data_IF_461714996622
#
_entry.id   IF_461714996622
#
_cell.length_a   1.000
_cell.length_b   1.000
_cell.length_c   1.000
_cell.angle_alpha   90.00
_cell.angle_beta   90.00
_cell.angle_gamma   90.00
#
_symmetry.space_group_name_H-M   'P 1'
#
loop_
_entity.id
_entity.type
_entity.pdbx_description
1 polymer ?
#
# COMPACT_ATOMS: atom_id res chain seq x y z
N UNK A 1 -9.78 -0.62 8.48
CA UNK A 1 -9.54 0.23 7.48
C UNK A 1 -10.11 1.48 7.40
N UNK A 2 -9.17 2.32 6.66
CA UNK A 2 -9.20 3.76 6.43
C UNK A 2 -9.12 4.32 5.40
N UNK A 3 -10.12 5.29 5.23
CA UNK A 3 -10.10 6.13 4.09
C UNK A 3 -9.27 7.42 4.35
N UNK A 4 -8.80 8.24 3.07
CA UNK A 4 -8.38 9.28 2.87
C UNK A 4 -8.76 9.78 1.48
N UNK A 5 -8.91 11.04 1.51
CA UNK A 5 -9.26 11.61 0.24
C UNK A 5 -7.84 12.62 0.06
N UNK A 6 -7.14 12.05 -1.49
CA UNK A 6 -6.27 13.25 -1.72
C UNK A 6 -6.40 13.44 -3.39
N UNK A 7 -7.55 15.20 -3.28
CA UNK A 7 -7.63 15.23 -4.27
C UNK A 7 -7.34 14.84 -5.79
N UNK A 8 -7.55 14.33 -6.95
CA UNK A 8 -8.67 13.69 -7.28
C UNK A 8 -8.86 12.24 -7.14
N UNK A 9 -8.48 11.56 -6.00
CA UNK A 9 -8.04 10.70 -5.94
C UNK A 9 -8.54 10.26 -3.92
N UNK A 10 -9.71 9.17 -4.10
CA UNK A 10 -10.13 8.72 -2.96
C UNK A 10 -8.88 7.47 -2.65
N UNK A 11 -8.55 7.14 -1.21
CA UNK A 11 -7.32 6.35 -1.11
C UNK A 11 -8.26 5.47 0.28
N UNK A 12 -7.95 3.81 -0.05
CA UNK A 12 -8.73 3.19 0.97
C UNK A 12 -7.60 2.45 1.82
N UNK A 13 -6.84 2.07 2.45
CA UNK A 13 -6.39 1.23 3.16
C UNK A 13 -6.53 -0.15 4.32
N UNK A 14 -5.66 -0.90 4.13
CA UNK A 14 -6.31 -2.10 5.49
C UNK A 14 -4.85 -2.32 5.77
N UNK A 15 -4.54 -2.76 7.57
CA UNK A 15 -3.67 -3.68 7.31
C UNK A 15 -4.22 -5.11 7.50
N UNK A 16 -3.13 -5.90 6.77
CA UNK A 16 -2.86 -7.09 6.89
C UNK A 16 -2.16 -7.88 7.66
N UNK A 17 -2.11 -8.84 8.03
CA UNK A 17 -0.78 -9.68 8.95
C UNK A 17 -1.21 -11.29 8.07
N UNK A 18 0.40 -11.59 7.42
CA UNK A 18 -0.03 -12.99 6.57
C UNK A 18 1.08 -13.85 6.54
N UNK A 19 1.64 -15.01 6.38
CA UNK A 19 2.80 -15.66 5.83
C UNK A 19 3.21 -15.69 4.31
N UNK A 20 4.42 -14.70 4.09
CA UNK A 20 5.00 -14.46 3.31
C UNK A 20 5.12 -15.62 2.13
N UNK A 21 5.82 -15.57 0.97
CA UNK A 21 5.33 -16.86 -0.21
C UNK A 21 6.34 -17.67 0.37
N UNK A 22 7.52 -17.03 1.31
CA UNK A 22 9.03 -18.30 1.75
C UNK A 22 8.58 -18.94 3.61
N UNK A 23 7.09 -18.60 4.02
CA UNK A 23 6.71 -19.02 5.24
C UNK A 23 7.23 -18.04 6.10
N UNK A 24 7.37 -16.65 5.83
CA UNK A 24 8.13 -15.71 6.75
C UNK A 24 7.06 -14.78 6.90
N UNK A 25 6.65 -14.77 8.57
CA UNK A 25 5.62 -13.59 8.76
C UNK A 25 5.91 -12.31 8.46
N UNK A 26 4.85 -11.76 7.99
CA UNK A 26 5.00 -10.63 6.91
C UNK A 26 3.80 -9.63 7.59
N UNK A 27 3.96 -8.03 7.67
CA UNK A 27 3.05 -7.23 7.81
C UNK A 27 2.72 -6.13 6.73
N UNK A 28 2.05 -6.27 6.51
CA UNK A 28 1.11 -5.54 5.03
C UNK A 28 0.98 -4.60 4.86
N UNK A 29 0.49 -3.54 4.39
CA UNK A 29 -0.62 -1.94 4.26
C UNK A 29 -0.94 -2.29 3.06
N UNK A 30 -2.51 -2.71 2.14
CA UNK A 30 -2.56 -3.24 1.23
C UNK A 30 -3.67 -1.53 1.15
N UNK A 31 -3.35 -0.67 0.04
CA UNK A 31 -4.18 0.23 -0.49
C UNK A 31 -4.83 0.15 -2.12
N UNK A 32 -6.47 0.39 -2.02
CA UNK A 32 -6.85 0.84 -3.18
C UNK A 32 -6.81 2.27 -3.23
N UNK A 33 -6.91 2.74 -4.58
CA UNK A 33 -6.68 3.77 -5.07
C UNK A 33 -8.34 4.36 -5.71
N UNK A 34 -9.05 5.04 -6.00
CA UNK A 34 -10.05 4.95 -6.97
C UNK A 34 -10.35 6.43 -7.14
N UNK A 35 -10.35 6.88 -8.66
CA UNK A 35 -10.19 8.28 -8.77
C UNK A 35 -10.08 8.53 -10.22
N UNK A 36 -11.13 9.76 -11.03
CA UNK A 36 -10.78 9.97 -12.07
C UNK A 36 -11.90 8.68 -13.23
N UNK A 37 -11.74 8.60 -14.17
CA UNK A 37 -12.98 7.75 -14.99
C UNK A 37 -12.18 6.60 -15.12
N UNK A 38 -10.94 5.97 -14.71
CA UNK A 38 -9.97 5.11 -14.68
C UNK A 38 -10.71 3.54 -13.88
N UNK A 39 -10.40 2.71 -13.86
CA UNK A 39 -10.06 1.45 -13.23
C UNK A 39 -9.68 1.68 -11.35
N UNK A 40 -10.08 1.02 -10.37
CA UNK A 40 -9.49 0.87 -9.14
C UNK A 40 -7.96 0.79 -9.46
N UNK A 41 -7.28 1.62 -8.57
CA UNK A 41 -5.33 1.22 -8.91
C UNK A 41 -5.09 0.14 -6.92
N UNK A 42 -3.96 -0.71 -7.37
CA UNK A 42 -3.83 -1.76 -5.90
C UNK A 42 -2.61 -1.84 -5.97
N UNK A 43 -1.55 -1.51 -4.68
CA UNK A 43 -0.53 -1.82 -4.26
C UNK A 43 -0.41 -2.07 -3.16
N UNK A 44 0.69 -2.52 -2.64
CA UNK A 44 1.08 -2.95 -1.51
C UNK A 44 2.29 -1.97 -0.77
N UNK A 45 2.26 -2.28 0.78
CA UNK A 45 3.53 -1.99 1.14
C UNK A 45 4.10 -2.69 2.33
N UNK A 46 4.70 -3.94 2.32
CA UNK A 46 5.44 -4.88 3.48
C UNK A 46 6.73 -4.76 3.38
N UNK A 47 6.33 -5.61 4.67
CA UNK A 47 8.16 -6.01 5.22
C UNK A 47 7.98 -7.62 5.81
N UNK A 48 8.74 -8.08 6.06
CA UNK A 48 9.26 -9.04 6.37
C UNK A 48 9.01 -8.62 8.45
N UNK A 49 7.96 -9.59 9.24
CA UNK A 49 8.24 -9.25 10.91
C UNK A 49 9.94 -9.01 11.10
N UNK A 50 9.66 -8.48 12.29
CA UNK A 50 11.32 -7.59 12.49
C UNK A 50 11.88 -7.10 11.73
N UNK A 51 11.82 -6.69 10.67
CA UNK A 51 12.52 -6.39 9.64
C UNK A 51 12.26 -4.45 9.99
N UNK A 52 13.25 -3.56 9.55
CA UNK A 52 12.86 -1.97 9.73
C UNK A 52 12.25 -1.50 8.09
N UNK A 53 11.43 -0.59 8.88
CA UNK A 53 10.71 0.14 7.76
C UNK A 53 11.47 0.61 6.41
N UNK A 54 12.70 0.66 6.40
CA UNK A 54 13.61 1.24 5.33
C UNK A 54 14.09 -0.37 4.52
N UNK A 55 13.63 -1.56 5.18
CA UNK A 55 13.29 -2.76 4.67
C UNK A 55 12.24 -3.00 3.96
N UNK A 56 10.95 -2.58 3.76
CA UNK A 56 10.06 -2.26 3.40
C UNK A 56 10.29 -2.22 1.69
N UNK A 57 9.28 -3.26 1.15
CA UNK A 57 9.08 -3.41 -0.20
C UNK A 57 7.57 -2.78 -0.61
N UNK A 58 7.71 -2.36 -1.40
CA UNK A 58 6.27 -1.99 -2.55
C UNK A 58 6.40 -2.77 -3.65
N UNK A 59 5.25 -3.33 -3.51
CA UNK A 59 4.50 -3.77 -4.93
C UNK A 59 3.23 -3.38 -5.73
N UNK A 60 3.02 -3.66 -6.49
CA UNK A 60 2.05 -2.91 -7.33
C UNK A 60 1.46 -3.73 -8.28
N UNK A 61 -0.34 -4.04 -8.20
CA UNK A 61 -1.20 -4.82 -9.11
C UNK A 61 -0.24 -4.53 -10.83
N UNK A 62 -0.35 -5.76 -11.35
CA UNK A 62 0.34 -5.48 -13.07
C UNK A 62 -0.90 -4.75 -13.67
N UNK A 63 -2.07 -5.10 -12.63
CA UNK A 63 -3.38 -4.81 -13.71
C UNK A 63 -4.24 -3.98 -13.23
N UNK A 64 -3.04 -2.86 -11.92
CA UNK A 64 -3.77 -1.57 -11.76
C UNK A 64 -3.18 -0.52 -12.73
N UNK A 65 -2.53 -0.61 -13.35
CA UNK A 65 -1.93 0.42 -14.20
C UNK A 65 -0.88 1.88 -13.41
N UNK A 66 -0.93 2.78 -14.39
CA UNK A 66 0.33 3.66 -13.33
C UNK A 66 -0.33 4.33 -11.93
N UNK A 67 0.42 4.23 -11.12
CA UNK A 67 -0.35 5.03 -9.59
C UNK A 67 0.34 6.21 -9.66
N UNK A 68 -0.51 7.51 -9.28
CA UNK A 68 0.02 8.63 -8.35
C UNK A 68 0.58 8.78 -7.89
N UNK A 69 1.81 9.70 -8.30
CA UNK A 69 3.17 9.74 -7.61
C UNK A 69 2.66 10.61 -6.15
N UNK A 70 1.80 11.19 -5.88
CA UNK A 70 1.52 12.00 -4.72
C UNK A 70 0.25 10.80 -3.74
N UNK A 71 -0.13 9.76 -4.37
CA UNK A 71 -0.78 8.53 -3.54
C UNK A 71 0.12 8.08 -3.03
N UNK A 72 1.53 7.32 -3.76
CA UNK A 72 2.34 6.55 -3.58
C UNK A 72 2.99 7.82 -2.13
N UNK A 73 3.59 8.73 -2.41
CA UNK A 73 4.10 9.62 -1.42
C UNK A 73 3.48 10.15 -0.11
N UNK A 74 2.51 9.84 -0.10
CA UNK A 74 1.21 10.12 1.17
C UNK A 74 1.39 8.31 1.65
N UNK A 75 1.15 7.32 1.28
CA UNK A 75 1.31 5.72 1.44
C UNK A 75 2.55 5.63 2.23
N UNK A 76 3.87 5.82 1.74
CA UNK A 76 5.07 5.59 2.31
C UNK A 76 4.86 6.61 3.45
N UNK A 77 4.75 7.88 4.32
CA UNK A 77 4.57 8.39 5.05
C UNK A 77 3.68 7.57 5.85
N UNK A 78 2.43 6.86 5.65
CA UNK A 78 1.68 6.20 6.40
C UNK A 78 2.04 5.04 6.40
N UNK A 79 2.83 4.03 5.96
CA UNK A 79 3.78 3.32 6.58
C UNK A 79 4.53 3.40 7.64
N UNK A 80 5.52 4.43 7.29
CA UNK A 80 6.57 4.55 8.22
C UNK A 80 6.00 4.90 9.64
N UNK A 81 5.01 4.65 9.84
CA UNK A 81 4.23 5.25 10.94
C UNK A 81 3.36 4.16 11.67
N UNK A 82 3.00 3.62 10.68
CA UNK A 82 2.37 1.99 10.99
C UNK A 82 2.68 0.79 10.35
N UNK A 83 3.82 0.61 9.97
CA UNK A 83 4.72 -0.78 9.90
C UNK A 83 5.57 -0.85 11.19
#
# INVERSE_FOLDING_TARGET
MKAVSLPPFEVTVQAVEGVGVDGVDEVSLEFKVVGGAGPSLWFAIFKTEGASTSEACLEVDPQSGPIPLPVVAWAVSYAESHL
#
